data_IF_846268892868
#
_entry.id   IF_846268892868
#
_cell.length_a   1.000
_cell.length_b   1.000
_cell.length_c   1.000
_cell.angle_alpha   90.00
_cell.angle_beta   90.00
_cell.angle_gamma   90.00
#
_symmetry.space_group_name_H-M   'P 1'
#
loop_
_entity.id
_entity.type
_entity.pdbx_description
1 polymer ?
#
# COMPACT_ATOMS: atom_id res chain seq x y z
N UNK A 1 -20.53 -23.52 -13.19
CA UNK A 1 -19.87 -23.64 -13.60
C UNK A 1 -19.07 -22.75 -13.50
N UNK A 2 -18.61 -22.61 -12.91
CA UNK A 2 -17.90 -22.59 -13.23
C UNK A 2 -17.07 -22.01 -13.32
N UNK A 3 -16.93 -21.91 -13.36
CA UNK A 3 -15.85 -20.54 -13.39
C UNK A 3 -14.61 -20.88 -14.07
N UNK A 4 -14.56 -20.51 -15.01
CA UNK A 4 -13.63 -20.44 -16.41
C UNK A 4 -12.19 -19.92 -15.36
N UNK A 5 -12.68 -18.74 -14.64
CA UNK A 5 -11.44 -18.07 -14.11
C UNK A 5 -10.89 -18.14 -12.83
N UNK A 6 -10.00 -18.00 -12.37
CA UNK A 6 -8.68 -18.52 -11.19
C UNK A 6 -9.05 -17.57 -10.38
N UNK A 7 -8.68 -18.48 -9.50
CA UNK A 7 -9.03 -17.93 -8.25
C UNK A 7 -8.15 -16.57 -7.61
N UNK A 8 -8.46 -15.79 -7.00
CA UNK A 8 -8.12 -14.56 -6.02
C UNK A 8 -7.51 -14.79 -5.26
N UNK A 9 -6.23 -15.43 -4.92
CA UNK A 9 -5.48 -15.29 -3.26
C UNK A 9 -5.26 -14.53 -2.75
N UNK A 10 -5.67 -13.62 -1.36
CA UNK A 10 -4.91 -12.60 -0.83
C UNK A 10 -4.14 -13.43 0.55
N UNK A 11 -3.16 -13.29 0.64
CA UNK A 11 -2.94 -14.55 1.66
C UNK A 11 -3.13 -13.65 3.19
N UNK A 12 -3.25 -12.29 3.00
CA UNK A 12 -3.15 -11.45 4.61
C UNK A 12 -3.04 -10.26 4.43
N UNK A 13 -4.03 -9.19 4.97
CA UNK A 13 -3.60 -7.50 5.01
C UNK A 13 -2.09 -7.07 5.33
N UNK A 14 -1.31 -7.13 4.43
CA UNK A 14 0.00 -6.71 4.69
C UNK A 14 0.48 -5.36 5.06
N UNK A 15 -0.41 -4.28 4.83
CA UNK A 15 0.04 -3.18 5.29
C UNK A 15 -1.61 -2.30 5.16
N UNK A 16 -1.82 -1.23 5.96
CA UNK A 16 -2.57 -0.10 6.05
C UNK A 16 -1.60 1.18 5.58
N UNK A 17 -2.24 1.92 4.74
CA UNK A 17 -1.30 3.05 4.31
C UNK A 17 -1.73 4.58 4.37
N UNK A 18 -1.37 4.90 5.44
CA UNK A 18 -1.92 6.44 5.82
C UNK A 18 -0.91 7.42 5.84
N UNK A 19 -1.93 8.42 4.93
CA UNK A 19 -1.10 10.01 4.18
C UNK A 19 -0.89 10.81 5.67
N UNK A 20 0.52 11.17 5.39
CA UNK A 20 0.85 12.32 6.58
C UNK A 20 1.45 13.38 5.56
N UNK A 21 1.59 14.89 6.68
CA UNK A 21 2.13 15.76 5.62
C UNK A 21 3.63 15.76 6.53
N UNK A 22 4.00 15.35 7.55
CA UNK A 22 5.76 15.21 8.26
C UNK A 22 5.78 14.24 8.72
N UNK A 23 6.51 13.16 8.00
CA UNK A 23 6.71 11.87 8.02
C UNK A 23 7.45 11.76 9.72
N UNK A 24 8.39 12.47 9.58
CA UNK A 24 8.72 12.31 11.10
C UNK A 24 8.18 12.77 12.23
N UNK A 25 7.05 13.81 12.58
CA UNK A 25 6.58 13.74 12.97
C UNK A 25 5.12 12.84 13.41
N UNK A 26 5.19 12.06 12.10
CA UNK A 26 4.39 10.96 12.49
C UNK A 26 4.41 9.70 13.09
N UNK A 27 5.86 9.62 12.51
CA UNK A 27 6.58 7.97 13.54
C UNK A 27 6.72 8.64 15.08
N UNK A 28 7.03 9.80 15.67
CA UNK A 28 7.27 10.25 16.80
C UNK A 28 5.64 10.07 17.39
N UNK A 29 5.26 10.58 16.65
CA UNK A 29 3.65 10.18 17.43
C UNK A 29 2.98 9.05 17.68
N UNK A 30 3.05 8.22 16.31
CA UNK A 30 2.57 6.92 17.03
C UNK A 30 3.70 6.05 17.69
N UNK A 31 4.69 6.56 17.98
CA UNK A 31 5.82 5.91 18.65
C UNK A 31 5.31 6.08 20.32
N UNK A 32 4.78 7.19 20.14
CA UNK A 32 4.77 7.65 21.61
C UNK A 32 2.92 7.67 22.03
N UNK A 33 2.14 7.61 21.41
CA UNK A 33 1.00 7.56 21.62
C UNK A 33 0.62 6.03 21.66
N UNK A 34 0.43 5.21 20.49
CA UNK A 34 0.34 3.70 20.55
C UNK A 34 1.42 2.52 20.67
N UNK A 35 2.67 3.42 20.72
CA UNK A 35 3.72 2.10 21.17
C UNK A 35 4.47 1.19 19.64
N UNK A 36 4.33 2.08 18.44
CA UNK A 36 4.04 1.81 17.32
C UNK A 36 5.98 1.94 17.29
N UNK A 37 6.47 0.77 16.11
CA UNK A 37 7.89 0.98 15.95
C UNK A 37 8.29 0.90 14.82
N UNK A 38 8.97 2.17 14.67
CA UNK A 38 9.47 1.83 13.39
C UNK A 38 10.70 1.08 12.55
N UNK A 39 10.22 0.00 12.05
CA UNK A 39 11.31 -0.71 11.55
C UNK A 39 11.77 -0.50 10.05
N UNK A 40 11.13 0.53 9.05
CA UNK A 40 11.59 0.44 7.80
C UNK A 40 11.44 1.77 7.77
N UNK A 41 12.15 2.80 7.07
CA UNK A 41 12.10 3.96 6.01
C UNK A 41 12.89 3.78 4.70
N UNK A 42 11.93 4.88 3.78
CA UNK A 42 13.08 4.97 2.32
C UNK A 42 12.35 5.54 1.69
N UNK A 43 12.96 6.67 0.90
CA UNK A 43 12.33 7.24 -0.33
C UNK A 43 12.41 6.64 -1.62
N UNK A 44 10.88 6.51 -2.25
CA UNK A 44 10.57 6.18 -3.29
C UNK A 44 11.03 7.56 -4.19
N UNK A 45 12.00 7.79 -5.06
CA UNK A 45 11.69 9.01 -5.80
C UNK A 45 11.48 8.80 -7.21
N UNK A 46 11.01 7.56 -7.35
CA UNK A 46 9.92 7.23 -8.91
C UNK A 46 8.19 7.70 -8.23
N UNK A 47 7.70 7.08 -7.45
CA UNK A 47 6.75 7.85 -7.11
C UNK A 47 6.43 9.36 -5.98
N UNK A 48 7.62 10.05 -5.69
CA UNK A 48 7.85 10.72 -4.62
C UNK A 48 7.10 11.10 -3.39
N UNK A 49 7.74 9.99 -3.24
CA UNK A 49 7.16 10.04 -1.54
C UNK A 49 7.92 9.18 -0.53
N UNK A 50 8.16 10.05 0.64
CA UNK A 50 8.71 9.19 1.96
C UNK A 50 7.77 8.46 2.08
N UNK A 51 8.46 6.78 2.60
CA UNK A 51 7.74 5.82 3.86
C UNK A 51 8.19 5.52 5.00
N UNK A 52 7.90 5.31 5.75
CA UNK A 52 7.52 4.59 7.05
C UNK A 52 6.91 3.13 7.30
N UNK A 53 7.50 1.96 7.48
CA UNK A 53 6.52 0.75 7.95
C UNK A 53 6.78 0.95 9.50
N UNK A 54 5.44 0.73 10.61
CA UNK A 54 5.67 1.03 11.60
C UNK A 54 4.66 -0.42 12.20
N UNK A 55 6.14 -1.20 13.01
CA UNK A 55 5.55 -2.48 13.56
C UNK A 55 4.40 -2.58 14.53
N UNK A 56 2.89 -3.18 14.32
CA UNK A 56 2.21 -3.06 15.60
C UNK A 56 2.55 -4.62 16.53
N UNK A 57 2.39 -3.83 17.46
CA UNK A 57 3.04 -5.33 18.48
C UNK A 57 4.25 -5.85 18.36
N UNK A 58 3.97 -6.98 19.27
CA UNK A 58 5.88 -7.88 19.37
C UNK A 58 5.94 -8.57 18.16
N UNK A 59 4.77 -8.89 17.53
CA UNK A 59 4.94 -10.02 16.42
C UNK A 59 5.26 -9.35 15.23
N UNK A 60 7.03 -9.79 14.75
CA UNK A 60 7.00 -9.17 13.31
C UNK A 60 6.51 -9.56 12.40
N UNK A 61 5.70 -10.63 12.34
CA UNK A 61 4.72 -11.26 10.92
C UNK A 61 3.66 -10.62 10.65
N UNK A 62 3.30 -10.03 11.92
CA UNK A 62 2.08 -9.17 11.53
C UNK A 62 1.33 -8.07 10.49
N UNK A 63 0.63 -7.50 10.18
CA UNK A 63 0.40 -6.88 9.39
C UNK A 63 0.94 -5.38 9.89
N UNK A 64 1.61 -4.03 9.04
CA UNK A 64 2.02 -3.00 9.40
C UNK A 64 1.12 -1.68 9.26
N UNK A 65 1.63 -0.89 9.61
CA UNK A 65 1.13 0.25 9.25
C UNK A 65 2.36 0.87 8.60
N UNK A 66 1.50 1.53 7.57
CA UNK A 66 2.89 2.28 6.24
C UNK A 66 2.06 3.97 6.62
N UNK A 67 3.10 5.07 6.97
CA UNK A 67 3.09 6.16 6.95
C UNK A 67 3.70 7.05 5.39
N UNK A 68 2.98 7.38 4.62
CA UNK A 68 3.67 8.35 3.28
C UNK A 68 3.29 9.73 3.44
N UNK A 69 4.58 10.43 3.13
CA UNK A 69 4.53 11.66 3.10
C UNK A 69 5.27 12.11 1.51
N UNK A 70 4.61 13.26 1.17
CA UNK A 70 5.41 13.55 0.18
C UNK A 70 6.36 14.40 -0.33
N UNK A 71 7.31 13.22 -0.80
CA UNK A 71 8.51 13.63 -1.55
C UNK A 71 8.46 15.16 -2.19
N UNK A 72 7.49 15.07 -3.23
CA UNK A 72 7.09 16.19 -4.69
C UNK A 72 5.89 16.56 -4.63
N UNK A 73 5.37 17.77 -4.92
CA UNK A 73 4.37 17.92 -4.55
C UNK A 73 3.22 17.95 -5.73
N UNK A 74 4.17 17.45 -6.53
CA UNK A 74 3.17 16.32 -8.08
C UNK A 74 2.81 15.11 -7.31
N UNK A 75 3.46 14.64 -6.64
CA UNK A 75 2.91 13.47 -6.00
C UNK A 75 1.53 13.25 -5.82
N UNK A 76 0.91 11.75 -5.66
CA UNK A 76 0.22 10.95 -5.63
C UNK A 76 -0.38 11.15 -4.24
N UNK A 77 0.17 11.30 -3.13
CA UNK A 77 -0.05 11.78 -1.61
C UNK A 77 -0.16 13.36 -1.49
N UNK A 78 0.88 13.73 -2.12
CA UNK A 78 0.57 15.05 -2.16
C UNK A 78 -0.81 15.68 -2.59
N UNK A 79 -1.57 14.91 -3.84
CA UNK A 79 -2.59 15.49 -4.11
C UNK A 79 -3.51 14.90 -3.15
N UNK A 80 -3.37 13.58 -2.80
CA UNK A 80 -4.63 13.05 -1.08
C UNK A 80 -4.74 14.27 -0.47
N UNK A 81 -3.42 14.61 -0.43
CA UNK A 81 -3.31 15.32 0.69
C UNK A 81 -4.40 16.69 1.38
N UNK A 82 -4.53 17.15 -0.23
CA UNK A 82 -4.51 18.47 -0.86
C UNK A 82 -6.05 18.40 -0.67
N UNK A 83 -6.87 16.84 -1.30
CA UNK A 83 -8.03 16.31 -1.71
C UNK A 83 -9.03 16.21 -0.32
N UNK A 84 -8.35 15.44 0.40
CA UNK A 84 -8.67 14.70 1.78
C UNK A 84 -8.47 15.04 3.27
N UNK A 85 -7.10 15.61 2.91
CA UNK A 85 -6.16 15.69 4.43
C UNK A 85 -5.52 14.60 4.64
N UNK A 86 -4.80 14.49 6.40
CA UNK A 86 -4.12 13.36 6.59
C UNK A 86 -5.31 12.24 6.63
N UNK A 87 -4.96 10.99 6.39
CA UNK A 87 -5.75 10.05 6.53
C UNK A 87 -5.56 8.70 5.77
N UNK A 88 -6.44 7.71 6.09
CA UNK A 88 -6.46 6.35 5.74
C UNK A 88 -6.09 6.64 3.70
N UNK A 89 -5.46 6.35 3.11
CA UNK A 89 -4.96 6.05 1.82
C UNK A 89 -5.11 5.25 1.33
N UNK A 90 -4.85 3.86 1.46
CA UNK A 90 -4.65 2.67 1.20
C UNK A 90 -4.77 1.65 2.13
N UNK A 91 -5.14 0.13 1.85
CA UNK A 91 -5.42 -1.24 1.93
C UNK A 91 -4.95 -2.13 1.49
N UNK A 92 -3.43 -2.43 1.60
CA UNK A 92 -2.61 -3.79 1.07
C UNK A 92 -2.65 -5.11 1.32
N UNK A 93 -2.98 -5.67 0.45
CA UNK A 93 -2.57 -7.67 0.33
C UNK A 93 -1.74 -7.66 0.13
N UNK A 94 -1.13 -8.80 1.31
CA UNK A 94 0.07 -9.81 0.20
C UNK A 94 -0.91 -10.71 -0.71
N UNK A 95 0.29 -10.55 -1.67
CA UNK A 95 -0.25 -11.75 -2.56
C UNK A 95 0.84 -12.93 -2.50
N UNK A 96 1.14 -14.17 -3.61
CA UNK A 96 2.06 -14.84 -3.91
C UNK A 96 2.95 -14.59 -5.24
N UNK A 97 1.78 -14.04 -6.42
CA UNK A 97 2.15 -13.69 -7.63
C UNK A 97 1.24 -12.78 -7.99
N UNK A 98 2.01 -11.24 -8.04
CA UNK A 98 1.16 -10.25 -8.51
C UNK A 98 0.71 -9.61 -10.06
N UNK A 99 1.30 -10.49 -10.76
CA UNK A 99 1.14 -10.46 -12.28
C UNK A 99 -0.02 -11.95 -12.11
N UNK A 100 0.26 -12.77 -11.57
CA UNK A 100 -1.09 -13.45 -11.98
C UNK A 100 -2.63 -13.03 -10.72
N UNK A 101 -2.11 -12.39 -10.04
CA UNK A 101 -3.73 -11.51 -9.62
C UNK A 101 -4.09 -10.79 -10.15
N UNK A 102 -3.33 -10.18 -10.61
CA UNK A 102 -3.69 -9.05 -11.51
C UNK A 102 -4.44 -9.47 -12.56
N UNK A 103 -3.80 -10.45 -13.60
CA UNK A 103 -4.56 -11.06 -14.52
C UNK A 103 -6.17 -11.88 -14.23
N UNK A 104 -5.94 -12.52 -12.87
CA UNK A 104 -7.31 -12.85 -12.36
C UNK A 104 -8.29 -11.93 -12.33
N UNK A 105 -7.83 -10.79 -12.11
CA UNK A 105 -8.90 -9.34 -11.75
C UNK A 105 -9.21 -8.79 -12.56
N UNK A 106 -8.29 -8.43 -13.84
CA UNK A 106 -8.64 -8.08 -14.90
C UNK A 106 -9.13 -8.94 -15.49
N UNK A 107 -9.90 -10.21 -15.77
CA UNK A 107 -10.53 -11.58 -15.77
C UNK A 107 -12.15 -10.60 -15.37
N UNK A 108 -11.87 -10.36 -14.44
CA UNK A 108 -13.23 -9.94 -13.75
C UNK A 108 -13.43 -8.80 -14.04
N UNK A 109 -13.17 -8.20 -14.91
CA UNK A 109 -13.46 -6.54 -15.13
C UNK A 109 -13.01 -5.62 -14.79
N UNK A 110 -12.22 -6.01 -13.37
CA UNK A 110 -11.22 -4.93 -12.78
C UNK A 110 -10.36 -4.26 -13.69
N UNK A 111 -10.41 -3.08 -12.99
CA UNK A 111 -9.07 -2.13 -13.53
C UNK A 111 -7.72 -2.00 -12.55
N UNK A 112 -6.63 -2.27 -12.96
CA UNK A 112 -5.13 -2.19 -12.03
C UNK A 112 -4.69 -0.89 -12.90
N UNK A 113 -4.11 -0.13 -11.89
CA UNK A 113 -3.66 1.37 -12.30
C UNK A 113 -2.31 0.81 -13.46
N UNK A 114 -1.00 0.11 -12.89
CA UNK A 114 0.23 -0.12 -14.34
C UNK A 114 -0.42 -1.64 -14.84
N UNK A 115 -0.09 -1.27 -16.37
CA UNK A 115 -0.19 -2.73 -16.79
C UNK A 115 0.99 -3.48 -16.64
N UNK A 116 2.07 -2.93 -15.85
CA UNK A 116 3.29 -4.34 -15.37
C UNK A 116 3.56 -3.70 -14.21
N UNK A 117 3.98 -4.65 -13.21
CA UNK A 117 3.53 -4.11 -11.47
C UNK A 117 4.82 -3.54 -11.77
N UNK A 118 5.14 -3.16 -10.05
CA UNK A 118 5.96 -2.08 -10.55
C UNK A 118 7.04 -2.21 -8.86
N UNK A 119 8.45 -2.10 -8.84
CA UNK A 119 8.85 -2.36 -7.47
C UNK A 119 8.40 -1.24 -6.61
N UNK A 120 8.76 -1.83 -5.04
CA UNK A 120 8.26 -1.07 -4.28
C UNK A 120 9.03 -1.27 -3.03
N UNK A 121 8.41 -0.40 -2.10
CA UNK A 121 9.27 -0.89 -0.28
C UNK A 121 9.80 -1.87 -0.27
N UNK A 122 11.18 -2.08 0.03
CA UNK A 122 11.87 -3.19 0.31
C UNK A 122 11.82 -4.42 -0.60
N UNK A 123 11.83 -4.23 -1.74
CA UNK A 123 12.28 -4.86 -3.11
C UNK A 123 10.71 -5.56 -3.56
N UNK A 124 10.20 -5.22 -2.51
CA UNK A 124 8.23 -6.21 -2.92
C UNK A 124 8.09 -5.56 -4.78
N UNK A 125 6.96 -6.37 -5.21
CA UNK A 125 6.45 -6.11 -6.68
C UNK A 125 5.14 -5.38 -6.65
N UNK A 126 4.74 -4.47 -6.81
CA UNK A 126 3.32 -3.93 -6.68
C UNK A 126 2.38 -4.01 -7.95
N UNK A 127 0.96 -3.53 -7.76
CA UNK A 127 -0.02 -3.23 -8.20
C UNK A 127 -1.00 -2.93 -7.33
N UNK A 128 -1.86 -2.06 -7.98
CA UNK A 128 -3.11 -1.00 -7.45
C UNK A 128 -4.22 -1.55 -8.21
N UNK A 129 -5.43 -1.56 -7.68
CA UNK A 129 -6.95 -1.80 -8.34
C UNK A 129 -7.89 -0.56 -8.40
N UNK A 130 -8.16 -0.24 -9.07
CA UNK A 130 -8.72 1.27 -9.60
C UNK A 130 -9.67 1.04 -8.13
N UNK A 131 -9.74 2.24 -7.49
CA UNK A 131 -10.85 2.38 -6.14
C UNK A 131 -12.56 2.53 -6.77
N UNK A 132 -12.83 2.71 -7.88
CA UNK A 132 -14.03 2.60 -8.04
C UNK A 132 -14.21 1.17 -8.70
N UNK A 133 -13.60 0.10 -8.56
CA UNK A 133 -13.56 -1.00 -8.93
C UNK A 133 -13.34 -2.20 -7.59
N UNK A 134 -13.32 -1.38 -6.44
CA UNK A 134 -12.99 -1.97 -5.67
C UNK A 134 -14.01 -1.29 -4.50
N UNK A 135 -14.92 -1.01 -4.39
CA UNK A 135 -15.59 0.17 -3.44
C UNK A 135 -15.51 0.83 -2.94
N UNK A 136 -14.41 1.63 -3.58
CA UNK A 136 -13.91 2.86 -3.30
C UNK A 136 -12.82 3.14 -2.53
N UNK A 137 -12.17 2.10 -2.28
CA UNK A 137 -11.06 1.90 -1.75
C UNK A 137 -10.05 1.50 -2.50
N UNK A 138 -8.75 2.27 -2.54
CA UNK A 138 -7.23 1.86 -2.92
C UNK A 138 -7.02 1.01 -2.58
N UNK A 139 -6.54 -0.34 -3.14
CA UNK A 139 -6.44 -1.48 -2.96
C UNK A 139 -4.85 -1.76 -3.75
N UNK A 140 -4.26 -2.02 -2.88
CA UNK A 140 -2.48 -2.29 -3.38
C UNK A 140 -2.38 -3.99 -3.34
N UNK A 141 -1.59 -4.46 -4.37
CA UNK A 141 -1.38 -6.18 -4.57
C UNK A 141 -0.09 -5.49 -4.12
N UNK A 142 0.63 -6.55 -2.99
CA UNK A 142 2.11 -6.65 -3.03
C UNK A 142 2.84 -7.77 -2.84
N UNK A 143 3.19 -8.57 -3.80
CA UNK A 143 4.41 -9.66 -3.53
C UNK A 143 5.38 -9.33 -3.09
N UNK A 144 6.07 -9.97 -2.11
CA UNK A 144 6.63 -9.25 -1.35
C UNK A 144 8.56 -9.99 -2.05
N UNK A 145 9.80 -9.27 -1.86
CA UNK A 145 10.69 -9.76 -2.10
C UNK A 145 11.36 -11.16 -2.13
#
# INVERSE_FOLDING_TARGET
>A
MTDALAQVELLRIDHVGIAVADLDKAIEFYAATFGLRCVHQETNEEQGVREAMLAVGPDAGGPRLQLLAPARPDSAIAKFLDRSGPGLQQLAYTVRDVEATGAALRARGLRLLYDQPRRDTAGSRINFVHPKDAGGVLVELVEPA
#
